data_IF_948216158105
#
_entry.id   IF_948216158105
#
_cell.length_a   1.000
_cell.length_b   1.000
_cell.length_c   1.000
_cell.angle_alpha   90.00
_cell.angle_beta   90.00
_cell.angle_gamma   90.00
#
_symmetry.space_group_name_H-M   'P 1'
#
loop_
_entity.id
_entity.type
_entity.pdbx_description
1 polymer ?
#
# COMPACT_ATOMS: atom_id res chain seq x y z
N UNK A 1 8.15 21.53 -15.36
CA UNK A 1 7.31 21.22 -16.54
C UNK A 1 6.14 20.41 -16.06
N UNK A 2 5.02 20.68 -15.74
CA UNK A 2 4.22 19.50 -14.26
C UNK A 2 3.37 18.73 -16.08
N UNK A 3 3.44 17.33 -15.70
CA UNK A 3 3.27 16.79 -16.58
C UNK A 3 1.94 15.89 -16.30
N UNK A 4 0.97 16.93 -16.47
CA UNK A 4 -0.90 16.05 -15.71
C UNK A 4 -0.60 15.10 -15.99
N UNK A 5 -0.10 13.83 -17.03
CA UNK A 5 -0.76 12.09 -17.24
C UNK A 5 0.27 11.85 -16.39
N UNK A 6 0.76 11.85 -15.77
CA UNK A 6 2.25 11.53 -14.77
C UNK A 6 1.74 11.81 -13.63
N UNK A 7 1.38 12.93 -12.95
CA UNK A 7 0.24 13.13 -12.04
C UNK A 7 -0.89 12.07 -11.78
N UNK A 8 -1.28 12.16 -12.96
CA UNK A 8 -2.74 11.42 -12.77
C UNK A 8 -2.78 9.94 -12.86
N UNK A 9 -1.42 9.45 -13.85
CA UNK A 9 -0.90 8.11 -13.31
C UNK A 9 -0.24 7.60 -12.03
N UNK A 10 0.44 8.72 -11.51
CA UNK A 10 0.66 8.66 -9.98
C UNK A 10 -0.27 8.53 -9.13
N UNK A 11 -1.27 9.25 -8.98
CA UNK A 11 -2.75 9.18 -8.49
C UNK A 11 -3.36 7.86 -8.50
N UNK A 12 -3.32 7.23 -9.72
CA UNK A 12 -4.30 5.90 -10.02
C UNK A 12 -3.44 4.83 -9.18
N UNK A 13 -1.79 5.00 -9.03
CA UNK A 13 -0.89 3.98 -8.50
C UNK A 13 -0.86 4.26 -7.26
N UNK A 14 -1.57 5.40 -6.57
CA UNK A 14 -1.68 5.59 -4.91
C UNK A 14 -2.80 5.01 -4.55
N UNK A 15 -3.75 4.80 -5.26
CA UNK A 15 -5.37 4.32 -5.10
C UNK A 15 -5.43 2.96 -5.26
N UNK A 16 -4.17 2.04 -6.49
CA UNK A 16 -3.95 1.07 -6.22
C UNK A 16 -3.48 0.07 -5.44
N UNK A 17 -2.35 1.03 -4.49
CA UNK A 17 -1.55 0.26 -3.97
C UNK A 17 -2.67 0.94 -2.25
N UNK A 18 -3.52 1.83 -2.14
CA UNK A 18 -4.65 1.58 -0.75
C UNK A 18 -5.26 0.55 -1.19
N UNK A 19 -5.92 0.54 -2.12
CA UNK A 19 -6.66 -0.88 -2.51
C UNK A 19 -6.79 -2.14 -1.76
N UNK A 20 -4.53 -2.63 -2.17
CA UNK A 20 -4.14 -3.86 -1.56
C UNK A 20 -4.28 -3.72 -0.10
N UNK A 21 -3.80 -2.48 0.02
CA UNK A 21 -3.50 -2.61 2.32
C UNK A 21 -5.36 -2.91 2.57
N UNK A 22 -6.41 -2.27 2.09
CA UNK A 22 -7.56 -2.57 2.72
C UNK A 22 -7.73 -4.04 2.21
N UNK A 23 -7.47 -4.66 1.30
CA UNK A 23 -7.73 -6.38 0.69
C UNK A 23 -6.78 -7.07 1.89
N UNK A 24 -5.82 -6.40 2.12
CA UNK A 24 -4.73 -6.96 3.57
C UNK A 24 -5.56 -7.12 4.83
N UNK A 25 -5.94 -6.07 5.30
CA UNK A 25 -6.75 -5.40 6.44
C UNK A 25 -8.34 -6.55 6.40
N UNK A 26 -9.17 -6.50 5.10
CA UNK A 26 -10.09 -7.73 5.25
C UNK A 26 -9.48 -8.67 5.09
N UNK A 27 -8.70 -9.37 4.75
CA UNK A 27 -8.03 -11.03 4.89
C UNK A 27 -7.48 -11.34 6.51
N UNK A 28 -6.70 -10.19 6.96
CA UNK A 28 -6.21 -10.40 8.25
C UNK A 28 -7.99 -10.25 9.31
N UNK A 29 -8.59 -9.82 8.85
CA UNK A 29 -9.82 -10.03 10.06
C UNK A 29 -10.60 -11.27 9.80
N UNK A 30 -10.81 -11.94 8.64
CA UNK A 30 -11.10 -13.42 8.46
C UNK A 30 -9.98 -14.29 8.70
N UNK A 31 -9.26 -13.73 9.36
CA UNK A 31 -8.01 -15.11 9.77
C UNK A 31 -6.61 -15.54 8.72
N UNK A 32 -7.18 -14.67 7.56
CA UNK A 32 -6.11 -15.28 6.26
C UNK A 32 -5.24 -15.08 6.46
N UNK A 33 -4.24 -15.03 7.64
CA UNK A 33 -2.88 -14.01 7.49
C UNK A 33 -1.90 -14.28 6.27
N UNK A 34 -1.90 -15.39 5.72
CA UNK A 34 -0.89 -15.20 4.60
C UNK A 34 -1.30 -14.66 3.60
N UNK A 35 -2.63 -14.43 3.10
CA UNK A 35 -3.30 -13.88 1.93
C UNK A 35 -2.96 -12.42 2.25
N UNK A 36 -3.27 -12.22 3.69
CA UNK A 36 -3.06 -10.74 3.95
C UNK A 36 -2.09 -10.10 3.73
N UNK A 37 -0.75 -10.89 4.19
CA UNK A 37 0.64 -10.52 4.07
C UNK A 37 0.86 -10.35 2.31
N UNK A 38 0.45 -11.00 1.57
CA UNK A 38 0.42 -10.78 -0.24
C UNK A 38 0.20 -9.62 -0.38
N UNK A 39 -1.21 -9.49 -0.06
CA UNK A 39 -1.76 -8.07 -0.45
C UNK A 39 -0.88 -6.48 0.39
N UNK A 40 -0.66 -6.57 1.53
CA UNK A 40 0.43 -5.83 2.46
C UNK A 40 1.63 -5.82 1.40
N UNK A 41 2.40 -6.84 1.20
CA UNK A 41 3.60 -6.45 0.32
C UNK A 41 3.49 -6.33 -1.13
N UNK A 42 2.45 -6.02 -1.75
CA UNK A 42 1.66 -6.08 -2.67
C UNK A 42 1.30 -3.94 -3.00
N UNK A 43 1.04 -3.78 -2.13
CA UNK A 43 0.94 -2.52 -1.79
C UNK A 43 2.44 -1.58 -1.45
N UNK A 44 2.92 -2.33 -1.09
CA UNK A 44 4.23 -1.69 -0.97
C UNK A 44 5.13 -1.91 -1.50
N UNK A 45 5.55 -2.96 -2.67
CA UNK A 45 6.50 -3.01 -3.54
C UNK A 45 5.17 -1.84 -4.70
N UNK A 46 4.05 -1.31 -5.08
CA UNK A 46 4.06 -0.47 -5.93
C UNK A 46 4.24 0.92 -5.24
N UNK A 47 3.97 1.31 -3.80
CA UNK A 47 4.33 2.68 -3.06
C UNK A 47 6.53 2.41 -3.04
N UNK A 48 7.32 1.56 -3.24
CA UNK A 48 7.81 1.78 -3.76
C UNK A 48 8.66 2.24 -5.01
N UNK A 49 7.89 1.63 -6.04
CA UNK A 49 7.87 1.94 -7.86
C UNK A 49 7.77 3.09 -7.87
N UNK A 50 6.50 3.94 -6.95
CA UNK A 50 6.26 5.68 -7.11
C UNK A 50 7.56 6.28 -6.50
N UNK A 51 7.76 7.64 -7.52
CA UNK A 51 8.72 8.88 -7.20
C UNK A 51 8.32 9.04 -5.65
N UNK A 52 9.65 9.38 -5.29
CA UNK A 52 9.07 9.55 -3.41
C UNK A 52 8.67 10.90 -3.60
N UNK A 53 7.67 11.43 -3.84
CA UNK A 53 7.36 12.54 -3.60
C UNK A 53 6.79 12.79 -2.00
N UNK A 54 7.94 13.64 -0.77
CA UNK A 54 7.81 13.18 0.13
C UNK A 54 6.95 14.10 0.78
N UNK A 55 5.78 14.80 0.19
CA UNK A 55 4.96 15.51 0.87
C UNK A 55 3.49 14.64 0.78
N UNK A 56 3.33 13.12 0.23
CA UNK A 56 2.37 12.46 0.36
C UNK A 56 2.42 10.85 0.83
N UNK A 57 3.25 10.45 0.40
CA UNK A 57 3.78 8.97 0.74
C UNK A 57 3.92 8.40 2.33
N UNK A 58 4.38 9.39 2.93
CA UNK A 58 4.82 9.42 4.24
C UNK A 58 3.60 8.41 5.12
N UNK A 59 2.42 8.84 4.79
CA UNK A 59 1.21 8.50 5.95
C UNK A 59 0.94 6.62 5.91
N UNK A 60 0.50 6.41 4.59
CA UNK A 60 -0.30 5.17 3.95
C UNK A 60 0.99 4.28 4.18
N UNK A 61 2.48 4.47 3.39
CA UNK A 61 3.16 3.78 3.67
C UNK A 61 3.37 3.41 5.01
N UNK A 62 3.72 4.43 6.18
CA UNK A 62 3.22 3.85 7.72
C UNK A 62 2.49 3.11 7.82
N UNK A 63 1.00 3.20 7.34
CA UNK A 63 -0.12 2.39 7.48
C UNK A 63 -0.04 0.83 7.37
N UNK A 64 0.85 0.88 6.08
CA UNK A 64 0.57 -0.56 5.52
C UNK A 64 2.12 -1.09 6.22
N UNK A 65 3.27 -0.75 6.56
CA UNK A 65 4.23 -1.26 7.54
C UNK A 65 3.67 -1.61 9.45
N UNK A 66 2.72 -0.73 9.13
CA UNK A 66 2.06 -1.23 10.61
C UNK A 66 1.41 -2.10 10.76
N UNK A 67 0.14 -2.24 9.62
CA UNK A 67 -0.68 -3.24 9.41
C UNK A 67 0.26 -4.91 9.30
N UNK A 68 1.23 -4.60 8.34
CA UNK A 68 2.53 -5.81 8.45
C UNK A 68 2.97 -6.82 9.61
N UNK A 69 3.50 -5.41 10.53
CA UNK A 69 4.20 -5.55 11.98
C UNK A 69 3.16 -6.10 12.91
N UNK A 70 1.46 -5.80 12.89
CA UNK A 70 0.87 -6.43 13.78
C UNK A 70 0.07 -7.79 13.48
N UNK A 71 0.20 -7.99 11.94
CA UNK A 71 -0.62 -9.55 11.57
C UNK A 71 0.45 -10.09 12.67
N UNK A 72 -0.04 -11.70 13.45
CA UNK A 72 0.34 -12.58 14.07
C UNK A 72 0.82 -13.21 13.49
N UNK A 73 2.29 -13.66 14.17
CA UNK A 73 3.48 -14.46 13.25
C UNK A 73 2.90 -15.89 13.42
N UNK A 74 2.23 -16.62 12.36
CA UNK A 74 1.85 -17.77 12.84
C UNK A 74 3.49 -18.73 13.19
#
# INVERSE_FOLDING_TARGET
MNNPVADEALLLSHEVAAMFNDLGVLMAVRGRTEEAELFYRRSLEIRQRLPQDVSQDTGETALTRRNLAILPAG
#
